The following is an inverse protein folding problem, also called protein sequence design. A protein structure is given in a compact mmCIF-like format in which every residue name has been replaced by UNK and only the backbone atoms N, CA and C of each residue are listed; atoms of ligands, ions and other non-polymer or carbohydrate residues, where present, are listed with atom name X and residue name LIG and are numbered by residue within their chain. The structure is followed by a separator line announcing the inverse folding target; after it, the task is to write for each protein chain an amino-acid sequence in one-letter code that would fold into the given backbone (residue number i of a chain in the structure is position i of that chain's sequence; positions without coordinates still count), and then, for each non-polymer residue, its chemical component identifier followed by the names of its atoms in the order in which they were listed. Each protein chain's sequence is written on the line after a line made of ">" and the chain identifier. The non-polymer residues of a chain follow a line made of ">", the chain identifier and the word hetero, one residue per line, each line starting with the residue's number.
data_IF_107858234662
#
_entry.id   IF_107858234662
#
_cell.length_a   1.000
_cell.length_b   1.000
_cell.length_c   1.000
_cell.angle_alpha   90.00
_cell.angle_beta   90.00
_cell.angle_gamma   90.00
#
_symmetry.space_group_name_H-M   'P 1'
#
loop_
_entity.id
_entity.type
_entity.pdbx_description
1 polymer ?
#
# COMPACT_ATOMS: atom_id res chain seq x y z
N UNK A 1 -35.08 -21.32 -57.51
CA UNK A 1 -33.90 -20.94 -57.11
C UNK A 1 -32.87 -20.29 -58.09
N UNK A 2 -32.60 -19.38 -58.24
CA UNK A 2 -31.17 -18.98 -59.46
C UNK A 2 -30.04 -19.26 -58.69
N UNK A 3 -28.99 -19.99 -59.16
CA UNK A 3 -27.79 -20.26 -58.50
C UNK A 3 -27.20 -19.04 -57.54
N UNK A 4 -27.52 -17.74 -58.37
CA UNK A 4 -26.63 -16.57 -57.65
C UNK A 4 -27.69 -16.60 -56.53
N UNK A 5 -29.06 -16.63 -56.13
CA UNK A 5 -30.05 -16.47 -54.88
C UNK A 5 -28.97 -17.62 -53.80
N UNK A 6 -28.80 -18.83 -54.38
CA UNK A 6 -28.39 -19.75 -53.31
C UNK A 6 -26.68 -19.80 -53.15
N UNK A 7 -25.64 -18.91 -53.65
CA UNK A 7 -24.33 -18.51 -53.33
C UNK A 7 -24.64 -17.24 -52.48
N UNK A 8 -25.93 -16.46 -52.65
CA UNK A 8 -25.44 -15.22 -51.96
C UNK A 8 -26.27 -15.28 -50.36
N UNK A 9 -27.35 -16.07 -50.14
CA UNK A 9 -27.91 -16.96 -49.40
C UNK A 9 -26.74 -17.80 -48.21
N UNK A 10 -25.91 -18.54 -48.94
CA UNK A 10 -24.50 -19.21 -48.19
C UNK A 10 -23.33 -18.12 -47.64
N UNK A 11 -23.91 -17.06 -48.73
CA UNK A 11 -22.17 -16.06 -48.02
C UNK A 11 -23.03 -15.20 -47.05
N UNK A 12 -24.37 -15.14 -47.41
CA UNK A 12 -25.05 -14.44 -45.74
C UNK A 12 -24.92 -15.22 -44.76
N UNK A 13 -25.23 -16.62 -44.47
CA UNK A 13 -24.80 -17.49 -43.86
C UNK A 13 -23.05 -17.64 -42.89
N UNK A 14 -22.78 -17.61 -44.09
CA UNK A 14 -21.45 -17.35 -43.58
C UNK A 14 -20.88 -15.98 -42.76
N UNK A 15 -21.28 -15.03 -43.59
CA UNK A 15 -21.23 -13.76 -42.75
C UNK A 15 -21.28 -13.78 -41.24
N UNK A 16 -22.76 -14.37 -40.99
CA UNK A 16 -23.79 -14.58 -39.71
C UNK A 16 -22.69 -15.23 -39.10
N UNK A 17 -22.10 -16.27 -38.98
CA UNK A 17 -21.58 -17.12 -38.56
C UNK A 17 -20.19 -16.46 -37.93
N UNK A 18 -19.36 -15.78 -39.38
CA UNK A 18 -18.45 -15.04 -39.11
C UNK A 18 -18.27 -13.97 -37.85
N UNK A 19 -19.77 -13.44 -37.97
CA UNK A 19 -20.04 -12.10 -36.74
C UNK A 19 -20.04 -12.44 -35.70
N UNK A 20 -20.95 -13.76 -35.29
CA UNK A 20 -20.69 -14.73 -34.40
C UNK A 20 -19.36 -15.15 -33.76
N UNK A 21 -18.84 -15.47 -34.60
CA UNK A 21 -17.56 -15.76 -34.16
C UNK A 21 -16.81 -15.02 -33.69
N UNK A 22 -16.23 -13.61 -34.44
CA UNK A 22 -16.20 -12.23 -34.03
C UNK A 22 -16.82 -11.55 -32.78
N UNK A 23 -17.82 -11.94 -32.66
CA UNK A 23 -18.40 -11.59 -31.29
C UNK A 23 -17.84 -12.58 -30.35
N UNK A 24 -17.81 -13.67 -30.16
CA UNK A 24 -16.95 -14.44 -29.49
C UNK A 24 -15.83 -14.41 -29.08
N UNK A 25 -15.45 -13.73 -29.81
CA UNK A 25 -13.28 -13.11 -30.03
C UNK A 25 -13.48 -11.83 -29.21
N UNK A 26 -14.44 -11.01 -29.47
CA UNK A 26 -14.86 -9.57 -28.87
C UNK A 26 -15.05 -10.35 -26.84
N UNK A 27 -15.70 -11.23 -26.74
CA UNK A 27 -15.98 -11.51 -25.45
C UNK A 27 -14.97 -12.11 -24.48
N UNK A 28 -14.32 -13.05 -25.51
CA UNK A 28 -12.81 -13.68 -24.60
C UNK A 28 -11.49 -13.05 -24.72
N UNK A 29 -12.07 -11.80 -25.13
CA UNK A 29 -10.97 -10.86 -25.39
C UNK A 29 -11.41 -9.49 -24.65
N UNK A 30 -11.83 -9.44 -23.96
CA UNK A 30 -12.24 -8.22 -23.06
C UNK A 30 -10.97 -7.97 -22.25
N UNK A 31 -10.10 -7.09 -22.53
CA UNK A 31 -9.16 -7.00 -21.28
C UNK A 31 -10.14 -6.72 -19.91
N UNK A 32 -9.71 -7.32 -18.88
CA UNK A 32 -10.45 -7.20 -18.04
C UNK A 32 -10.61 -5.93 -17.44
N UNK A 33 -12.06 -5.83 -17.20
CA UNK A 33 -12.70 -4.43 -17.00
C UNK A 33 -12.55 -4.21 -15.97
N UNK A 34 -11.81 -4.51 -15.18
CA UNK A 34 -11.06 -3.75 -14.02
C UNK A 34 -10.46 -2.53 -14.44
N UNK A 35 -10.38 -1.79 -15.41
CA UNK A 35 -9.79 -0.57 -14.91
C UNK A 35 -10.62 0.73 -15.70
N UNK A 36 -11.98 0.13 -16.02
CA UNK A 36 -12.78 1.60 -16.60
C UNK A 36 -13.98 1.47 -14.95
N UNK A 37 -13.28 2.72 -14.01
CA UNK A 37 -14.02 2.84 -13.10
C UNK A 37 -15.01 3.64 -14.05
N UNK A 38 -16.35 2.58 -13.79
CA UNK A 38 -17.94 3.21 -13.91
C UNK A 38 -17.79 4.21 -12.48
N UNK A 39 -17.69 5.30 -12.70
CA UNK A 39 -17.85 6.25 -11.55
C UNK A 39 -19.42 6.06 -11.54
N UNK A 40 -20.03 5.07 -11.06
CA UNK A 40 -21.57 4.82 -10.85
C UNK A 40 -21.34 3.85 -9.35
N UNK A 41 -20.14 2.92 -9.03
CA UNK A 41 -20.23 2.71 -7.55
C UNK A 41 -20.17 3.62 -6.64
N UNK A 42 -21.19 3.82 -5.33
CA UNK A 42 -21.36 3.86 -4.39
C UNK A 42 -20.51 4.46 -3.85
N UNK A 43 -19.78 5.68 -2.84
CA UNK A 43 -18.41 5.64 -2.62
C UNK A 43 -19.14 4.97 -0.98
N UNK A 44 -18.39 3.77 -0.59
CA UNK A 44 -18.15 3.14 0.59
C UNK A 44 -17.04 3.14 1.79
N UNK A 45 -16.94 4.30 2.44
CA UNK A 45 -15.88 4.44 3.57
C UNK A 45 -15.22 3.38 3.79
N UNK A 46 -16.17 2.45 4.30
CA UNK A 46 -15.47 0.79 4.77
C UNK A 46 -14.54 0.12 4.23
N UNK A 47 -15.02 0.41 2.78
CA UNK A 47 -13.95 -0.65 1.90
C UNK A 47 -12.25 0.09 1.55
N UNK A 48 -12.55 1.26 1.87
CA UNK A 48 -11.87 2.29 1.36
C UNK A 48 -10.59 1.98 3.35
N UNK A 49 -10.89 1.95 4.26
CA UNK A 49 -10.22 1.92 5.16
C UNK A 49 -10.04 0.21 5.72
N UNK A 50 -10.28 -0.78 4.98
CA UNK A 50 -10.22 -1.81 5.15
C UNK A 50 -8.96 -2.15 4.33
N UNK A 51 -8.64 -1.22 3.17
CA UNK A 51 -7.66 -1.46 2.21
C UNK A 51 -6.70 -0.12 2.69
N UNK A 52 -6.86 0.49 3.83
CA UNK A 52 -5.74 1.32 4.19
C UNK A 52 -5.21 0.48 5.72
N UNK A 53 -5.89 -0.51 6.03
CA UNK A 53 -5.23 -1.28 7.42
C UNK A 53 -4.83 -2.34 6.73
N UNK A 54 -4.65 -2.55 5.90
CA UNK A 54 -4.51 -4.23 4.97
C UNK A 54 -2.76 -3.92 5.38
N UNK A 55 -2.33 -5.12 6.36
CA UNK A 55 -0.92 -5.56 6.18
C UNK A 55 0.14 -5.76 5.05
N UNK A 56 1.14 -4.90 5.34
CA UNK A 56 2.39 -5.23 4.27
C UNK A 56 2.35 -6.24 3.60
N UNK A 57 2.75 -7.50 4.34
CA UNK A 57 3.04 -8.63 4.18
C UNK A 57 2.23 -9.98 5.03
N UNK A 58 1.98 -11.14 4.34
CA UNK A 58 1.69 -12.04 4.84
C UNK A 58 2.36 -13.25 4.71
N UNK A 59 2.81 -13.70 6.29
CA UNK A 59 4.11 -15.31 5.59
C UNK A 59 3.14 -16.44 6.03
N UNK A 60 3.14 -17.32 5.26
CA UNK A 60 2.35 -18.25 5.80
C UNK A 60 3.76 -19.74 6.13
N UNK A 61 3.31 -20.04 7.34
CA UNK A 61 4.37 -21.25 8.24
C UNK A 61 3.81 -21.94 7.34
N UNK A 62 4.26 -23.58 6.68
CA UNK A 62 3.97 -24.85 6.43
C UNK A 62 4.55 -26.15 7.58
N UNK A 63 5.37 -25.51 8.76
CA UNK A 63 6.19 -26.15 9.73
C UNK A 63 7.89 -26.43 9.01
N UNK A 64 8.44 -27.18 9.89
CA UNK A 64 9.55 -27.77 9.79
C UNK A 64 10.21 -26.20 8.84
N UNK A 65 10.84 -25.29 9.42
CA UNK A 65 11.47 -24.22 8.71
C UNK A 65 10.79 -23.98 7.21
N UNK A 66 10.13 -24.14 6.41
CA UNK A 66 9.33 -23.92 5.23
C UNK A 66 8.17 -22.10 5.53
N UNK A 67 8.48 -21.80 4.68
CA UNK A 67 7.87 -20.42 4.99
C UNK A 67 7.68 -20.05 3.26
N UNK A 68 6.61 -19.01 3.92
CA UNK A 68 6.50 -18.40 2.11
C UNK A 68 5.81 -16.99 2.57
N UNK A 69 6.75 -16.08 2.30
CA UNK A 69 6.63 -14.59 2.25
C UNK A 69 5.54 -13.74 0.82
N UNK A 70 4.00 -13.52 1.40
CA UNK A 70 3.14 -13.09 0.10
C UNK A 70 2.79 -11.68 0.24
N UNK A 71 2.48 -11.33 -0.39
CA UNK A 71 2.50 -9.30 -1.19
C UNK A 71 1.41 -9.33 -1.55
N UNK A 72 0.54 -10.35 -2.49
CA UNK A 72 -0.67 -10.25 -3.23
C UNK A 72 -1.28 -11.55 -1.92
N UNK A 73 -2.72 -11.17 -1.27
CA UNK A 73 -3.42 -11.61 -0.54
C UNK A 73 -4.67 -10.41 0.11
N UNK A 74 -5.48 -10.01 -0.88
CA UNK A 74 -6.48 -9.34 -0.80
C UNK A 74 -7.26 -10.19 -0.27
N UNK A 75 -7.74 -11.17 -0.59
CA UNK A 75 -8.88 -11.99 -0.41
C UNK A 75 -8.58 -13.03 0.68
N UNK A 76 -7.54 -13.16 1.18
CA UNK A 76 -6.90 -13.87 2.58
C UNK A 76 -7.31 -12.78 3.38
N UNK A 77 -6.78 -11.79 3.14
CA UNK A 77 -7.13 -10.68 4.35
C UNK A 77 -8.90 -10.32 4.49
N UNK A 78 -9.39 -10.24 3.31
CA UNK A 78 -10.58 -10.08 3.56
C UNK A 78 -11.08 -10.74 4.28
N UNK A 79 -11.05 -12.65 4.07
CA UNK A 79 -11.20 -13.95 4.68
C UNK A 79 -10.96 -13.59 6.14
N UNK A 80 -9.85 -13.03 6.76
CA UNK A 80 -9.48 -13.19 8.02
C UNK A 80 -9.85 -11.72 9.08
N UNK A 81 -10.40 -10.79 8.30
CA UNK A 81 -10.54 -9.40 8.71
C UNK A 81 -11.41 -9.47 9.90
N UNK A 82 -12.48 -10.21 9.86
CA UNK A 82 -13.14 -10.19 11.42
C UNK A 82 -11.98 -11.06 12.62
N UNK A 83 -11.29 -11.68 12.27
CA UNK A 83 -10.62 -12.59 13.22
C UNK A 83 -9.58 -11.32 13.56
N UNK A 84 -9.18 -10.50 12.93
CA UNK A 84 -7.91 -9.74 12.84
C UNK A 84 -8.50 -8.74 13.71
N UNK A 85 -9.78 -8.37 13.65
CA UNK A 85 -10.83 -7.31 14.20
C UNK A 85 -10.79 -7.56 15.79
N UNK A 86 -11.34 -8.80 16.03
CA UNK A 86 -11.41 -9.50 17.24
C UNK A 86 -10.28 -9.44 18.11
N UNK A 87 -9.08 -9.83 17.08
CA UNK A 87 -8.00 -9.75 18.25
C UNK A 87 -7.71 -8.40 18.98
N UNK A 88 -8.06 -7.18 17.67
CA UNK A 88 -7.31 -5.93 18.28
C UNK A 88 -8.07 -5.81 19.14
N UNK A 89 -9.47 -5.80 19.16
CA UNK A 89 -10.76 -5.59 19.77
C UNK A 89 -10.46 -6.00 21.73
N UNK A 90 -10.30 -7.19 21.78
CA UNK A 90 -10.55 -8.45 22.88
C UNK A 90 -9.14 -8.62 23.40
N UNK A 91 -7.79 -7.90 22.82
CA UNK A 91 -6.20 -8.61 23.55
C UNK A 91 -6.20 -7.16 24.44
N UNK A 92 -6.77 -7.55 25.62
CA UNK A 92 -6.60 -6.80 26.91
C UNK A 92 -5.39 -7.18 27.94
N UNK A 93 -4.85 -6.23 28.19
CA UNK A 93 -3.70 -6.69 28.93
C UNK A 93 -3.75 -8.26 30.02
N UNK A 94 -4.97 -8.43 30.22
CA UNK A 94 -5.28 -9.52 31.41
C UNK A 94 -5.90 -10.68 30.65
N UNK A 95 -5.14 -10.58 29.32
CA UNK A 95 -5.61 -12.14 28.06
C UNK A 95 -4.14 -12.13 27.62
N UNK A 96 -2.96 -11.30 28.04
CA UNK A 96 -1.71 -11.31 27.05
C UNK A 96 -0.58 -11.93 28.29
N UNK A 97 -0.28 -12.84 27.55
CA UNK A 97 1.38 -13.33 28.48
C UNK A 97 2.37 -13.33 27.54
N UNK A 98 3.62 -12.11 28.45
CA UNK A 98 4.61 -12.08 27.64
C UNK A 98 5.29 -13.04 27.37
N UNK A 99 5.90 -13.40 26.09
CA UNK A 99 6.88 -14.50 25.70
C UNK A 99 8.12 -13.80 25.20
N UNK A 100 9.06 -14.96 25.55
CA UNK A 100 10.07 -14.13 24.87
C UNK A 100 10.60 -14.41 23.42
N UNK A 101 11.65 -13.70 22.72
CA UNK A 101 11.49 -13.72 21.53
C UNK A 101 11.82 -14.90 20.66
N UNK A 102 12.90 -15.58 21.13
CA UNK A 102 12.78 -17.31 21.03
C UNK A 102 11.58 -18.07 21.15
N UNK A 103 10.90 -18.05 22.17
CA UNK A 103 9.40 -18.47 22.11
C UNK A 103 8.90 -18.30 21.06
N UNK A 104 8.48 -17.17 20.61
CA UNK A 104 8.16 -16.60 19.13
C UNK A 104 8.42 -16.96 18.02
N UNK A 105 9.96 -17.17 18.12
CA UNK A 105 10.43 -17.77 16.65
C UNK A 105 9.99 -19.39 16.76
N UNK A 106 10.07 -19.99 18.00
CA UNK A 106 9.36 -21.39 17.91
C UNK A 106 8.32 -21.75 17.50
N UNK A 107 7.17 -20.63 17.83
CA UNK A 107 5.74 -20.69 17.20
C UNK A 107 5.42 -20.55 15.84
N UNK A 108 6.89 -20.45 15.34
CA UNK A 108 7.04 -20.30 13.47
C UNK A 108 7.20 -21.53 12.76
N UNK A 109 7.97 -22.58 13.65
CA UNK A 109 8.11 -23.76 13.41
C UNK A 109 6.41 -24.70 13.14
N UNK A 110 5.57 -24.20 13.92
CA UNK A 110 4.06 -24.42 13.13
C UNK A 110 3.80 -23.91 12.19
N UNK A 111 2.49 -24.68 11.31
CA UNK A 111 0.94 -24.40 10.87
C UNK A 111 0.75 -23.25 10.76
N UNK A 112 0.97 -22.10 10.66
CA UNK A 112 0.21 -20.37 10.95
C UNK A 112 0.55 -19.59 9.84
N UNK A 113 0.00 -18.55 10.34
CA UNK A 113 -0.34 -17.55 9.60
C UNK A 113 0.01 -16.36 10.20
N UNK A 114 1.25 -15.15 9.54
CA UNK A 114 1.83 -13.85 10.03
C UNK A 114 1.47 -12.88 9.57
N UNK A 115 0.21 -11.95 9.85
CA UNK A 115 -0.03 -10.73 9.22
C UNK A 115 1.12 -9.66 9.61
N UNK A 116 1.41 -8.90 8.68
CA UNK A 116 2.76 -7.94 9.47
C UNK A 116 2.46 -6.81 8.95
N UNK A 117 2.07 -5.68 9.82
CA UNK A 117 1.63 -4.67 9.29
C UNK A 117 3.09 -3.58 9.38
N UNK A 118 3.20 -2.26 8.27
CA UNK A 118 4.04 -1.54 8.25
C UNK A 118 4.09 -0.17 8.24
N UNK A 119 3.21 -0.26 9.41
CA UNK A 119 2.35 1.18 9.99
C UNK A 119 2.10 1.10 11.15
N UNK A 120 2.39 1.59 12.05
CA UNK A 120 2.33 1.92 13.71
C UNK A 120 0.85 2.32 13.42
N UNK A 121 -0.29 1.51 13.09
CA UNK A 121 -1.82 1.26 13.69
C UNK A 121 -1.17 0.97 15.10
N UNK A 122 -2.20 1.91 15.77
CA UNK A 122 -2.56 1.60 17.17
C UNK A 122 -4.08 1.31 17.26
N UNK A 123 -3.96 0.34 18.34
CA UNK A 123 -5.25 -0.08 18.31
C UNK A 123 -6.43 1.07 18.64
N UNK A 124 -6.36 1.81 18.92
CA UNK A 124 -7.34 3.23 19.18
C UNK A 124 -7.72 3.82 17.79
N UNK A 125 -6.16 3.71 17.00
CA UNK A 125 -6.65 4.37 15.50
C UNK A 125 -7.65 3.41 14.80
N UNK A 126 -7.23 1.76 14.84
CA UNK A 126 -7.66 1.15 14.05
C UNK A 126 -9.42 1.08 14.60
N UNK A 127 -9.61 0.90 16.18
CA UNK A 127 -11.33 1.25 16.58
C UNK A 127 -11.68 2.17 15.94
N UNK A 128 -11.20 3.50 16.48
CA UNK A 128 -11.93 4.67 15.93
C UNK A 128 -11.98 4.55 14.49
N UNK A 129 -11.42 4.19 13.32
CA UNK A 129 -11.71 4.11 11.86
C UNK A 129 -12.70 3.38 11.59
N UNK A 130 -13.03 2.08 12.19
CA UNK A 130 -13.93 1.10 12.16
C UNK A 130 -15.35 1.83 12.94
N UNK A 131 -15.44 2.73 13.52
CA UNK A 131 -16.61 3.48 14.35
C UNK A 131 -16.81 2.72 15.59
N UNK A 132 -15.84 2.18 16.11
CA UNK A 132 -16.22 2.01 17.61
C UNK A 132 -15.18 3.15 18.64
N UNK A 133 -16.53 3.80 19.00
CA UNK A 133 -16.40 5.30 19.96
C UNK A 133 -17.46 5.19 20.77
N UNK A 134 -17.39 4.76 22.24
CA UNK A 134 -17.91 5.55 23.42
C UNK A 134 -17.49 5.10 24.91
N UNK A 135 -16.84 4.34 24.68
CA UNK A 135 -16.35 3.80 25.53
C UNK A 135 -14.70 4.86 26.14
N UNK A 136 -14.41 5.08 27.29
CA UNK A 136 -13.23 5.51 27.64
C UNK A 136 -12.64 4.25 28.43
N UNK A 137 -12.18 2.85 27.29
CA UNK A 137 -10.81 2.03 27.32
C UNK A 137 -9.65 2.79 27.70
N UNK A 138 -9.35 2.04 28.57
CA UNK A 138 -8.62 2.42 29.44
C UNK A 138 -7.18 1.84 28.81
N UNK A 139 -6.22 3.01 28.77
CA UNK A 139 -5.75 3.13 27.25
C UNK A 139 -4.29 2.65 27.87
N UNK A 140 -4.06 1.27 27.70
CA UNK A 140 -2.19 0.39 27.09
C UNK A 140 -2.61 0.27 25.82
N UNK A 141 -2.85 1.52 24.75
CA UNK A 141 -2.32 1.55 23.37
C UNK A 141 -0.73 1.13 23.17
N UNK A 142 -1.08 -0.20 22.69
CA UNK A 142 0.44 -1.09 22.24
C UNK A 142 -0.27 -1.00 20.62
N UNK A 143 0.66 -0.33 20.05
CA UNK A 143 0.99 -0.47 18.23
C UNK A 143 0.73 -2.07 18.35
N UNK A 144 0.01 -2.78 17.49
CA UNK A 144 0.09 -4.45 16.85
C UNK A 144 1.06 -3.95 15.46
N UNK A 145 1.88 -5.12 15.61
CA UNK A 145 3.02 -5.08 13.87
C UNK A 145 2.78 -6.14 13.59
N UNK A 146 2.54 -7.39 14.56
CA UNK A 146 2.31 -8.35 13.61
C UNK A 146 1.34 -9.53 14.65
N UNK A 147 1.17 -9.71 14.01
CA UNK A 147 -0.71 -11.03 14.30
C UNK A 147 -0.41 -12.30 13.72
N UNK A 148 0.10 -13.59 14.77
CA UNK A 148 0.43 -14.69 14.31
C UNK A 148 -0.95 -15.57 14.76
N UNK A 149 -1.66 -16.05 14.28
CA UNK A 149 -2.60 -17.41 14.08
C UNK A 149 -1.89 -18.77 13.77
N UNK A 150 -2.11 -19.44 14.70
CA UNK A 150 -2.39 -21.08 14.77
C UNK A 150 -3.65 -21.31 14.92
N UNK A 151 -3.74 -23.03 14.63
CA UNK A 151 -4.96 -23.31 15.61
C UNK A 151 -5.17 -24.00 16.77
N UNK A 152 -3.76 -23.29 17.02
CA UNK A 152 -3.53 -23.55 18.68
C UNK A 152 -3.03 -22.22 19.10
N UNK A 153 -2.58 -21.52 18.84
CA UNK A 153 -2.14 -20.17 19.55
C UNK A 153 -2.55 -18.94 18.56
N UNK A 154 -2.68 -17.98 19.12
CA UNK A 154 -2.60 -16.73 18.67
C UNK A 154 -1.47 -15.36 19.65
N UNK A 155 -0.43 -14.70 18.54
CA UNK A 155 0.11 -13.77 19.58
C UNK A 155 0.72 -12.96 18.58
N UNK A 156 0.97 -12.18 19.14
CA UNK A 156 1.12 -10.51 18.82
C UNK A 156 2.49 -9.78 19.05
N UNK A 157 3.00 -9.01 18.22
CA UNK A 157 3.93 -8.55 18.34
C UNK A 157 4.10 -7.01 18.20
N UNK A 158 4.48 -6.54 18.70
CA UNK A 158 4.56 -5.11 18.66
C UNK A 158 5.98 -3.96 19.68
N UNK A 159 5.74 -2.92 19.77
CA UNK A 159 7.05 -1.97 20.12
C UNK A 159 7.71 -2.69 21.46
N UNK A 160 7.14 -3.25 22.60
CA UNK A 160 7.41 -3.71 23.66
C UNK A 160 7.27 -4.61 23.93
N UNK A 161 7.15 -5.91 23.03
CA UNK A 161 7.95 -7.34 22.92
C UNK A 161 6.84 -8.04 22.37
N UNK A 162 6.70 -9.67 22.80
CA UNK A 162 6.57 -10.55 22.00
C UNK A 162 5.24 -11.21 23.18
N UNK A 163 3.74 -11.29 22.71
CA UNK A 163 2.75 -11.75 23.87
C UNK A 163 1.91 -12.70 22.90
N UNK A 164 1.75 -13.73 23.63
CA UNK A 164 0.92 -14.84 23.52
C UNK A 164 -1.09 -14.30 23.95
N UNK A 165 -2.07 -14.39 23.25
CA UNK A 165 -3.09 -13.86 23.21
C UNK A 165 -4.29 -15.05 23.87
N UNK A 166 -4.62 -15.26 24.77
CA UNK A 166 -5.56 -16.38 25.34
C UNK A 166 -6.92 -15.82 24.84
N UNK A 167 -7.70 -16.11 23.80
CA UNK A 167 -8.71 -16.14 22.96
C UNK A 167 -9.01 -17.32 22.54
N UNK A 168 -10.45 -17.40 22.10
CA UNK A 168 -10.81 -18.70 21.31
C UNK A 168 -10.13 -18.71 20.15
N UNK A 169 -10.11 -19.91 19.86
CA UNK A 169 -9.62 -19.65 18.23
C UNK A 169 -10.49 -20.30 17.41
N UNK A 170 -11.72 -19.39 16.90
CA UNK A 170 -12.43 -19.31 15.98
C UNK A 170 -12.50 -20.09 14.15
N UNK A 171 -11.15 -20.04 13.61
CA UNK A 171 -10.28 -19.81 12.56
C UNK A 171 -9.55 -21.35 12.06
N UNK A 172 -10.17 -21.97 11.84
CA UNK A 172 -9.42 -23.46 11.16
C UNK A 172 -8.33 -22.61 10.11
N UNK A 173 -7.15 -22.84 9.61
CA UNK A 173 -6.04 -22.14 8.94
C UNK A 173 -5.41 -23.79 8.14
N UNK A 174 -6.15 -24.96 8.13
CA UNK A 174 -5.37 -25.68 7.71
C UNK A 174 -5.69 -25.55 6.48
N UNK A 175 -7.00 -25.11 5.68
CA UNK A 175 -7.75 -25.46 4.73
C UNK A 175 -6.55 -24.21 3.25
N UNK A 176 -6.70 -23.46 4.58
CA UNK A 176 -6.18 -21.68 3.57
C UNK A 176 -4.96 -22.40 3.42
N UNK A 177 -3.39 -22.68 4.47
CA UNK A 177 -2.41 -23.68 4.19
C UNK A 177 -2.03 -24.13 2.92
N UNK A 178 -2.80 -25.06 2.86
CA UNK A 178 -2.82 -26.20 2.08
C UNK A 178 -3.10 -25.76 0.67
N UNK A 179 -3.44 -25.07 0.55
CA UNK A 179 -3.93 -23.77 -0.31
C UNK A 179 -3.09 -23.18 -1.46
N UNK A 180 -2.07 -22.04 -0.02
CA UNK A 180 -0.85 -21.84 -0.46
C UNK A 180 0.15 -22.47 -0.54
N UNK A 181 0.39 -23.63 -0.29
CA UNK A 181 0.90 -24.79 -0.49
C UNK A 181 1.05 -25.22 -1.60
N UNK A 182 0.02 -25.57 -2.30
CA UNK A 182 -0.23 -26.06 -3.74
C UNK A 182 0.25 -25.29 -5.03
N UNK A 183 -0.26 -23.78 -4.67
CA UNK A 183 0.32 -22.66 -5.11
C UNK A 183 1.78 -22.54 -5.90
N UNK A 184 2.48 -23.20 -5.04
CA UNK A 184 4.06 -23.35 -4.69
C UNK A 184 4.67 -22.18 -5.08
N UNK A 185 4.40 -20.96 -3.79
CA UNK A 185 5.16 -20.01 -3.24
C UNK A 185 6.47 -20.32 -3.07
N UNK A 186 7.36 -19.64 -3.40
CA UNK A 186 8.85 -19.92 -3.18
C UNK A 186 9.25 -19.94 -1.47
N UNK A 187 10.05 -20.43 -0.94
CA UNK A 187 10.80 -20.87 0.21
C UNK A 187 11.58 -19.64 0.56
N UNK A 188 11.16 -19.22 2.11
CA UNK A 188 12.42 -18.22 3.05
C UNK A 188 12.31 -19.03 3.53
N UNK A 189 13.76 -18.20 4.43
CA UNK A 189 14.40 -18.58 5.63
C UNK A 189 14.31 -17.24 6.22
N UNK A 190 14.00 -17.92 7.73
CA UNK A 190 14.14 -16.73 8.49
C UNK A 190 16.01 -16.30 9.10
N UNK A 191 16.02 -15.01 9.94
CA UNK A 191 17.04 -14.84 10.08
C UNK A 191 17.47 -15.75 11.15
N UNK A 192 16.71 -16.46 12.27
CA UNK A 192 16.88 -17.00 13.43
C UNK A 192 17.74 -18.28 12.59
N UNK A 193 17.31 -18.85 11.47
CA UNK A 193 17.73 -20.25 10.67
C UNK A 193 18.81 -20.13 9.99
N UNK A 194 18.76 -19.12 10.05
CA UNK A 194 20.10 -18.37 9.12
C UNK A 194 21.19 -18.22 9.71
N UNK A 195 20.97 -17.52 10.59
CA UNK A 195 22.17 -16.79 11.21
C UNK A 195 22.35 -16.89 13.03
N UNK A 196 21.42 -17.68 12.96
CA UNK A 196 21.22 -17.56 14.73
C UNK A 196 20.80 -16.50 15.60
N UNK A 197 19.63 -15.44 14.79
CA UNK A 197 19.65 -14.14 15.46
C UNK A 197 18.32 -14.12 15.71
N UNK A 198 17.82 -14.00 16.66
CA UNK A 198 16.05 -13.94 17.37
C UNK A 198 15.82 -12.91 16.72
N UNK A 199 15.17 -13.03 15.19
CA UNK A 199 14.96 -11.98 14.59
C UNK A 199 13.58 -12.46 13.58
N UNK A 200 12.31 -12.29 13.73
CA UNK A 200 11.63 -12.49 12.57
C UNK A 200 11.19 -12.20 11.05
N UNK A 201 12.82 -11.91 10.68
CA UNK A 201 13.06 -11.25 9.03
C UNK A 201 13.20 -12.53 7.94
N UNK A 202 12.41 -12.58 6.97
CA UNK A 202 12.35 -13.44 6.34
C UNK A 202 13.27 -13.30 4.90
N UNK A 203 14.11 -13.90 4.55
CA UNK A 203 14.95 -14.09 2.88
C UNK A 203 14.49 -14.94 2.47
N UNK A 204 14.14 -14.81 0.89
CA UNK A 204 14.32 -15.50 0.24
C UNK A 204 15.29 -16.65 0.26
N UNK A 205 14.85 -17.97 0.01
CA UNK A 205 15.73 -19.11 0.17
C UNK A 205 16.89 -19.09 -0.85
N UNK A 206 15.87 -18.82 -1.86
CA UNK A 206 16.74 -18.83 -3.55
C UNK A 206 17.44 -17.45 -2.96
N UNK A 207 18.34 -16.64 -4.31
CA UNK A 207 18.69 -15.12 -4.55
C UNK A 207 17.07 -15.16 -5.09
N UNK A 208 16.03 -14.78 -5.52
CA UNK A 208 15.38 -15.25 -6.53
C UNK A 208 14.19 -14.74 -5.84
N UNK A 209 13.30 -13.53 -6.53
CA UNK A 209 11.71 -13.24 -6.02
C UNK A 209 10.94 -13.09 -7.42
N UNK A 210 9.55 -13.30 -6.69
CA UNK A 210 8.24 -13.47 -7.91
C UNK A 210 8.13 -11.97 -7.98
N UNK A 211 8.33 -10.91 -8.52
CA UNK A 211 7.77 -9.56 -9.32
C UNK A 211 7.38 -9.40 -10.54
N UNK A 212 6.76 -7.82 -10.78
CA UNK A 212 6.27 -7.24 -11.86
C UNK A 212 7.31 -6.16 -12.48
N UNK A 213 7.09 -5.99 -12.92
CA UNK A 213 7.73 -4.22 -13.30
C UNK A 213 6.09 -2.95 -13.65
N UNK A 214 6.95 -2.49 -13.39
CA UNK A 214 5.72 -1.42 -12.63
C UNK A 214 6.42 -0.04 -13.13
N UNK A 215 5.10 0.94 -13.98
CA UNK A 215 4.98 2.02 -14.52
C UNK A 215 4.50 3.03 -14.20
N UNK A 216 5.16 4.46 -14.08
CA UNK A 216 4.24 5.64 -13.65
C UNK A 216 4.62 6.57 -14.25
N UNK A 217 3.38 7.58 -15.03
CA UNK A 217 3.96 8.98 -15.52
C UNK A 217 3.12 10.00 -15.04
N UNK A 218 3.76 11.14 -15.25
CA UNK A 218 2.80 11.81 -14.44
C UNK A 218 2.41 13.00 -16.22
N UNK A 219 1.25 12.96 -16.64
CA UNK A 219 0.86 13.82 -18.00
C UNK A 219 0.37 15.20 -17.43
N UNK A 220 0.30 16.01 -16.44
CA UNK A 220 -0.24 17.17 -15.81
C UNK A 220 0.37 18.15 -16.70
N UNK A 221 2.09 18.35 -17.15
CA UNK A 221 2.49 19.24 -18.18
C UNK A 221 1.22 19.00 -19.43
N UNK A 222 1.19 17.74 -20.09
CA UNK A 222 0.75 17.60 -21.57
C UNK A 222 -0.47 17.08 -21.34
N UNK A 223 -1.09 17.93 -20.12
CA UNK A 223 -2.66 17.04 -20.31
C UNK A 223 -3.66 17.64 -21.42
N UNK A 224 -4.33 16.97 -21.82
CA UNK A 224 -5.62 17.11 -22.52
C UNK A 224 -6.49 17.90 -21.73
N UNK A 225 -6.64 19.10 -22.74
CA UNK A 225 -7.57 20.07 -22.25
C UNK A 225 -9.11 19.61 -21.76
N UNK A 226 -9.55 18.74 -22.20
CA UNK A 226 -11.05 18.24 -21.50
C UNK A 226 -11.17 17.45 -20.16
N UNK A 227 -10.15 16.55 -20.42
CA UNK A 227 -9.52 16.01 -19.22
C UNK A 227 -9.21 16.75 -18.45
N UNK A 228 -7.90 18.01 -18.40
CA UNK A 228 -7.98 19.14 -17.20
C UNK A 228 -8.98 19.74 -16.81
N UNK A 229 -9.85 20.09 -17.68
CA UNK A 229 -11.69 20.45 -17.36
C UNK A 229 -12.25 19.77 -16.76
N UNK A 230 -12.59 18.77 -16.50
CA UNK A 230 -13.44 17.73 -15.91
C UNK A 230 -12.30 17.14 -14.44
N UNK A 231 -11.03 17.21 -14.29
CA UNK A 231 -10.38 17.26 -13.30
C UNK A 231 -10.72 18.52 -12.01
N UNK A 232 -10.24 19.71 -12.95
CA UNK A 232 -10.80 20.62 -12.15
C UNK A 232 -12.37 21.08 -11.80
N UNK A 233 -13.42 20.65 -12.81
CA UNK A 233 -14.84 20.51 -12.29
C UNK A 233 -15.05 19.45 -11.13
N UNK A 234 -14.67 18.25 -11.11
CA UNK A 234 -14.49 17.64 -9.78
C UNK A 234 -13.73 18.29 -8.65
N UNK A 235 -12.44 18.79 -8.38
CA UNK A 235 -11.62 19.45 -7.51
C UNK A 235 -13.14 20.21 -6.56
N UNK A 236 -13.30 21.43 -7.66
CA UNK A 236 -14.29 22.95 -7.79
C UNK A 236 -15.53 22.54 -7.12
N UNK A 237 -16.01 21.35 -8.11
CA UNK A 237 -17.56 20.79 -7.74
C UNK A 237 -18.28 21.66 -8.36
N UNK A 238 -18.02 22.30 -9.82
CA UNK A 238 -18.71 23.46 -10.46
C UNK A 238 -18.65 23.09 -11.87
N UNK A 239 -19.82 23.36 -12.84
CA UNK A 239 -19.26 23.28 -14.45
C UNK A 239 -18.00 24.18 -14.52
N UNK A 240 -17.08 23.89 -15.63
CA UNK A 240 -15.91 24.55 -16.24
C UNK A 240 -16.17 25.80 -16.66
N UNK A 241 -17.61 26.33 -16.83
CA UNK A 241 -18.32 27.73 -17.78
C UNK A 241 -18.21 28.77 -16.56
N UNK A 242 -18.41 28.06 -14.91
CA UNK A 242 -18.20 29.21 -13.98
C UNK A 242 -16.86 29.43 -13.42
N UNK A 243 -15.92 28.50 -13.89
CA UNK A 243 -14.35 28.32 -13.20
C UNK A 243 -13.62 29.25 -14.28
N UNK A 244 -12.91 29.64 -13.13
CA UNK A 244 -12.13 31.33 -13.99
C UNK A 244 -10.55 30.50 -14.27
N UNK A 245 -9.76 30.10 -15.26
CA UNK A 245 -8.47 29.99 -15.47
C UNK A 245 -7.78 30.77 -15.30
N UNK A 246 -6.46 30.89 -15.09
CA UNK A 246 -5.53 31.36 -15.26
C UNK A 246 -3.74 30.50 -15.48
N UNK A 247 -3.61 30.77 -16.18
CA UNK A 247 -2.32 30.34 -17.01
C UNK A 247 -1.29 30.80 -17.05
N UNK A 248 -0.17 30.33 -16.77
CA UNK A 248 1.19 30.84 -16.45
C UNK A 248 2.15 29.89 -16.36
N UNK A 249 3.32 30.27 -16.49
CA UNK A 249 5.20 29.30 -16.82
C UNK A 249 5.10 28.23 -16.15
N UNK A 250 4.70 28.60 -14.87
CA UNK A 250 4.73 26.88 -14.45
C UNK A 250 3.80 26.54 -14.00
N UNK A 251 1.96 26.86 -14.72
CA UNK A 251 1.04 25.99 -14.47
C UNK A 251 -0.58 26.61 -15.09
N UNK A 252 -1.29 26.24 -14.25
CA UNK A 252 -2.36 27.04 -14.17
C UNK A 252 -3.15 26.47 -13.07
N UNK A 253 -4.17 27.96 -12.80
CA UNK A 253 -4.76 27.74 -11.33
C UNK A 253 -6.03 27.90 -11.99
N UNK A 254 -6.87 27.08 -11.38
CA UNK A 254 -8.33 27.18 -11.73
C UNK A 254 -9.05 27.67 -10.22
N UNK A 255 -10.15 28.41 -9.97
CA UNK A 255 -10.46 29.84 -9.18
C UNK A 255 -11.75 29.63 -9.42
N UNK A 256 -12.91 29.24 -8.13
CA UNK A 256 -14.02 29.28 -8.08
C UNK A 256 -14.17 30.05 -6.28
N UNK A 257 -14.97 30.85 -6.04
CA UNK A 257 -14.92 31.54 -5.04
C UNK A 257 -13.90 31.98 -4.59
N UNK A 258 -14.14 31.20 -3.16
CA UNK A 258 -12.54 30.68 -2.30
C UNK A 258 -11.63 29.87 -2.30
N UNK A 259 -11.93 28.92 -3.77
CA UNK A 259 -11.28 27.65 -4.02
C UNK A 259 -10.12 27.88 -4.98
N UNK A 260 -9.35 27.50 -4.76
CA UNK A 260 -8.24 27.66 -5.63
C UNK A 260 -7.61 26.09 -6.12
N UNK A 261 -7.28 25.54 -7.34
CA UNK A 261 -6.82 24.64 -7.51
C UNK A 261 -5.72 24.80 -8.63
N UNK A 262 -4.28 24.69 -8.17
CA UNK A 262 -3.08 24.86 -9.04
C UNK A 262 -3.00 23.25 -9.85
N UNK A 263 -2.64 23.20 -10.92
CA UNK A 263 -1.50 21.96 -11.61
C UNK A 263 -0.45 22.57 -12.52
N UNK A 264 0.71 22.23 -11.26
CA UNK A 264 2.11 22.77 -11.76
C UNK A 264 2.74 21.73 -13.08
N UNK A 265 3.50 22.36 -13.60
CA UNK A 265 4.55 21.44 -14.50
C UNK A 265 5.28 20.97 -14.27
N UNK A 266 5.90 20.81 -13.12
CA UNK A 266 6.39 19.66 -12.45
C UNK A 266 5.55 18.29 -11.67
N UNK A 267 4.82 18.20 -11.99
CA UNK A 267 4.00 17.16 -11.74
C UNK A 267 3.15 17.55 -10.29
N UNK A 268 2.95 18.44 -9.51
CA UNK A 268 2.12 18.55 -8.87
C UNK A 268 0.41 19.06 -9.08
N UNK A 269 -0.31 18.72 -8.00
CA UNK A 269 -1.64 19.26 -8.47
C UNK A 269 -1.49 19.86 -6.48
N UNK A 270 -2.23 21.19 -6.49
CA UNK A 270 -2.27 21.57 -5.17
C UNK A 270 -4.05 22.32 -4.94
N UNK A 271 -4.23 22.01 -3.76
CA UNK A 271 -5.67 22.61 -4.30
C UNK A 271 -6.07 23.02 -2.08
N UNK A 272 -6.42 24.39 -2.28
CA UNK A 272 -6.87 25.07 -1.43
C UNK A 272 -8.02 25.59 -1.31
N UNK A 273 -8.69 25.64 -0.16
CA UNK A 273 -10.01 26.04 0.26
C UNK A 273 -10.18 27.13 1.18
N UNK A 274 -10.33 28.62 0.99
CA UNK A 274 -10.12 29.72 2.00
C UNK A 274 -11.35 30.08 2.74
N UNK A 275 -12.55 29.29 2.36
CA UNK A 275 -13.70 29.82 2.78
C UNK A 275 -13.55 30.06 4.69
N UNK A 276 -14.15 30.42 5.65
CA UNK A 276 -14.16 30.78 6.68
C UNK A 276 -15.15 29.27 7.35
N UNK A 277 -14.06 28.35 7.90
CA UNK A 277 -14.47 27.37 8.82
C UNK A 277 -14.60 27.34 10.41
N UNK A 278 -15.24 26.55 11.40
CA UNK A 278 -15.13 26.75 12.03
C UNK A 278 -15.26 24.64 12.88
N UNK A 279 -13.52 24.63 13.55
CA UNK A 279 -14.15 23.00 14.23
C UNK A 279 -13.21 23.38 15.00
N UNK A 280 -13.71 23.55 16.47
CA UNK A 280 -13.28 23.59 18.01
C UNK A 280 -12.87 22.29 18.58
N UNK A 281 -13.15 21.11 17.68
CA UNK A 281 -13.09 20.12 18.63
C UNK A 281 -12.43 19.01 17.35
N UNK A 282 -11.43 18.41 17.69
CA UNK A 282 -10.85 17.48 16.88
C UNK A 282 -11.52 16.37 16.38
N UNK A 283 -11.91 15.45 15.69
CA UNK A 283 -12.41 14.56 15.39
C UNK A 283 -11.65 13.44 14.41
N UNK A 284 -10.57 12.61 14.54
CA UNK A 284 -10.01 11.57 13.82
C UNK A 284 -10.68 10.94 12.79
N UNK A 285 -11.65 10.11 13.01
CA UNK A 285 -12.77 9.19 12.52
C UNK A 285 -12.72 10.12 11.43
N UNK A 286 -14.33 11.39 11.66
CA UNK A 286 -14.79 11.94 10.32
C UNK A 286 -13.27 13.29 9.58
N UNK A 287 -12.41 13.62 10.23
CA UNK A 287 -11.34 14.24 9.54
C UNK A 287 -10.48 13.17 8.61
N UNK A 288 -10.42 11.84 8.71
CA UNK A 288 -9.88 10.81 8.01
C UNK A 288 -10.84 9.98 7.11
N UNK A 289 -11.81 10.30 7.37
CA UNK A 289 -13.29 9.88 6.48
C UNK A 289 -13.64 11.11 5.26
N UNK A 290 -13.09 12.38 5.86
CA UNK A 290 -13.48 12.82 5.02
C UNK A 290 -12.50 13.15 3.69
N UNK A 291 -11.45 13.00 4.24
CA UNK A 291 -9.93 12.82 3.63
C UNK A 291 -10.41 11.89 2.54
N UNK A 292 -10.50 10.71 2.80
CA UNK A 292 -10.46 9.46 2.09
C UNK A 292 -11.78 10.02 0.92
N UNK A 293 -12.61 10.57 1.23
CA UNK A 293 -13.75 10.79 0.68
C UNK A 293 -13.19 11.91 -0.43
N UNK A 294 -12.73 12.80 -0.11
CA UNK A 294 -11.94 14.34 -1.35
C UNK A 294 -10.87 12.78 -2.33
N UNK A 295 -9.98 12.36 -1.66
CA UNK A 295 -9.49 11.43 -2.63
C UNK A 295 -10.23 10.87 -3.70
N UNK A 296 -10.74 9.76 -3.10
CA UNK A 296 -11.93 9.05 -4.38
C UNK A 296 -12.22 9.76 -5.14
N UNK A 297 -13.02 10.92 -4.61
CA UNK A 297 -13.92 11.80 -5.51
C UNK A 297 -13.46 12.69 -6.24
N UNK A 298 -12.47 13.27 -6.17
CA UNK A 298 -11.51 14.61 -6.76
C UNK A 298 -10.70 13.74 -7.51
N UNK A 299 -10.04 13.08 -7.17
CA UNK A 299 -8.50 11.94 -7.88
C UNK A 299 -9.23 10.73 -8.55
N UNK A 300 -10.03 9.89 -8.49
CA UNK A 300 -10.04 9.14 -8.92
C UNK A 300 -9.34 7.72 -8.30
N UNK A 301 -8.80 8.21 -7.49
CA UNK A 301 -7.59 7.26 -6.64
C UNK A 301 -8.70 6.71 -5.29
N UNK A 302 -8.79 5.30 -5.32
CA UNK A 302 -9.25 4.57 -4.06
C UNK A 302 -8.29 3.46 -3.84
N UNK A 303 -7.70 3.14 -4.35
CA UNK A 303 -6.44 2.11 -4.36
C UNK A 303 -5.45 2.13 -4.17
N UNK A 304 -4.76 0.97 -3.26
CA UNK A 304 -2.98 1.27 -3.26
C UNK A 304 -2.73 2.33 -2.71
N UNK A 305 -3.68 2.87 -2.24
CA UNK A 305 -3.02 3.80 -0.47
C UNK A 305 -2.77 3.51 0.67
N UNK A 306 -1.50 3.91 1.27
CA UNK A 306 -1.89 3.38 2.96
C UNK A 306 -1.26 4.99 3.45
N UNK A 307 -1.58 5.02 4.72
CA UNK A 307 -1.42 5.84 5.76
C UNK A 307 0.03 6.20 6.24
N UNK A 308 0.67 6.89 6.12
CA UNK A 308 1.96 7.28 6.18
C UNK A 308 1.92 7.70 7.64
N UNK A 309 1.64 8.71 7.55
CA UNK A 309 1.36 9.76 8.65
C UNK A 309 0.44 10.91 9.38
N UNK A 310 0.16 10.86 10.46
CA UNK A 310 -0.55 11.75 11.12
C UNK A 310 -0.06 12.27 12.09
N UNK A 311 -0.29 14.13 11.62
CA UNK A 311 -0.16 15.17 12.87
C UNK A 311 -1.11 15.73 12.91
N UNK A 312 -1.00 16.61 14.50
CA UNK A 312 -2.47 17.48 14.44
C UNK A 312 -1.66 18.89 14.23
N UNK A 313 -2.86 19.24 13.71
CA UNK A 313 -2.72 21.02 13.20
C UNK A 313 -3.87 22.03 13.60
N UNK A 314 -3.11 22.67 13.61
CA UNK A 314 -4.28 24.35 14.42
C UNK A 314 -4.41 25.32 13.15
N UNK A 315 -5.33 25.91 13.38
CA UNK A 315 -5.47 27.30 12.09
C UNK A 315 -6.32 28.13 12.91
N UNK A 316 -6.04 28.59 13.34
CA UNK A 316 -6.47 30.04 14.74
C UNK A 316 -7.10 29.05 15.74
N UNK A 317 -8.45 28.94 15.81
CA UNK A 317 -8.96 28.35 17.08
C UNK A 317 -9.53 26.91 16.42
N UNK A 318 -8.99 26.38 15.14
CA UNK A 318 -9.71 25.37 14.55
C UNK A 318 -8.82 24.62 14.94
N UNK A 319 -8.85 22.77 14.88
CA UNK A 319 -8.31 22.12 15.82
C UNK A 319 -9.07 20.86 14.28
N UNK A 320 -7.09 20.44 13.74
CA UNK A 320 -7.31 19.02 12.52
C UNK A 320 -6.17 18.45 12.57
N UNK A 321 -6.32 17.83 11.70
CA UNK A 321 -5.07 16.85 11.30
C UNK A 321 -4.68 16.96 9.84
N UNK A 322 -3.55 16.93 10.22
CA UNK A 322 -2.42 16.46 8.62
C UNK A 322 -2.79 15.25 8.51
N UNK A 323 -2.93 14.71 7.02
CA UNK A 323 -2.66 13.54 6.85
C UNK A 323 -1.92 13.30 5.58
N UNK A 324 -1.00 12.16 5.81
CA UNK A 324 0.26 12.33 4.95
C UNK A 324 -0.23 10.46 3.94
N UNK A 325 -0.30 10.78 2.61
CA UNK A 325 -0.68 9.18 2.49
C UNK A 325 0.35 8.50 1.31
N UNK A 326 1.29 7.86 0.84
CA UNK A 326 1.75 7.08 -0.13
C UNK A 326 1.31 5.93 -1.10
N UNK A 327 1.82 5.11 -1.62
CA UNK A 327 1.59 4.53 -2.79
C UNK A 327 2.08 3.58 -2.81
N UNK A 328 1.39 2.24 -2.62
CA UNK A 328 2.01 0.56 -2.67
C UNK A 328 1.48 0.12 -4.03
N UNK A 329 2.27 -0.90 -4.49
CA UNK A 329 1.36 -2.27 -5.78
C UNK A 329 1.84 -3.71 -4.84
N UNK A 330 0.81 -3.78 -5.32
CA UNK A 330 1.00 -5.51 -4.57
C UNK A 330 1.10 -5.84 -3.09
N UNK A 331 0.75 -4.55 -1.88
CA UNK A 331 1.24 -4.29 -0.82
C UNK A 331 2.75 -3.75 -0.69
N UNK A 332 3.18 -4.12 -2.03
CA UNK A 332 4.98 -3.34 -1.54
C UNK A 332 5.03 -1.25 -2.03
N UNK A 333 5.38 -1.19 -0.72
CA UNK A 333 5.51 0.40 -0.74
C UNK A 333 6.40 1.12 -1.54
N UNK A 334 5.61 2.02 -2.47
CA UNK A 334 6.35 3.17 -3.81
C UNK A 334 7.36 4.30 -2.87
N UNK A 335 8.19 4.15 -2.96
CA UNK A 335 9.27 4.92 -2.24
C UNK A 335 9.31 6.29 -3.05
N UNK A 336 9.26 7.72 -2.67
CA UNK A 336 9.69 8.79 -3.87
C UNK A 336 11.06 8.95 -3.21
N UNK A 337 12.38 9.11 -4.59
CA UNK A 337 13.27 9.60 -4.82
C UNK A 337 13.44 10.99 -4.74
N UNK A 338 13.46 11.83 -3.04
CA UNK A 338 13.69 12.98 -2.85
C UNK A 338 14.26 12.85 -1.73
N UNK A 339 15.13 14.38 -1.95
CA UNK A 339 15.76 14.65 -0.76
C UNK A 339 14.91 14.93 0.38
N UNK A 340 14.40 15.76 0.38
CA UNK A 340 13.15 16.35 1.12
C UNK A 340 12.47 15.38 1.11
N UNK A 341 11.92 14.72 2.50
CA UNK A 341 10.51 13.69 2.72
C UNK A 341 9.52 14.19 2.69
N UNK A 342 8.90 14.16 1.13
CA UNK A 342 7.50 14.69 0.90
C UNK A 342 7.06 12.91 0.94
N UNK A 343 5.72 13.19 1.02
CA UNK A 343 4.27 11.78 0.58
C UNK A 343 3.90 12.30 -0.48
N UNK A 344 3.47 11.39 -1.22
CA UNK A 344 2.28 11.59 -2.17
C UNK A 344 1.50 12.51 -2.11
N UNK A 345 0.58 12.48 -1.30
CA UNK A 345 -0.59 13.02 -0.99
C UNK A 345 -0.82 13.53 0.30
N UNK A 346 -0.72 15.14 0.81
CA UNK A 346 -0.20 15.48 2.05
C UNK A 346 -2.15 16.14 2.13
N UNK A 347 -2.61 16.16 3.52
CA UNK A 347 -3.58 17.50 3.00
C UNK A 347 -3.96 17.60 4.46
N UNK A 348 -4.76 18.65 4.49
CA UNK A 348 -5.31 19.14 6.05
C UNK A 348 -6.43 19.32 6.06
N UNK A 349 -7.14 18.88 6.97
CA UNK A 349 -8.41 18.35 7.62
C UNK A 349 -9.25 18.38 8.60
N UNK A 350 -10.02 19.04 8.91
CA UNK A 350 -10.77 19.78 10.17
C UNK A 350 -12.04 19.50 10.15
N UNK A 351 -12.36 17.86 10.79
CA UNK A 351 -13.62 17.53 10.63
C UNK A 351 -14.10 17.12 9.39
N UNK A 352 -15.22 17.89 9.14
CA UNK A 352 -15.54 17.68 7.52
C UNK A 352 -15.00 19.22 6.63
N UNK A 353 -14.08 19.63 6.76
CA UNK A 353 -13.78 20.59 5.96
C UNK A 353 -12.11 20.42 5.55
N UNK A 354 -12.00 20.36 4.47
CA UNK A 354 -10.44 19.90 3.85
C UNK A 354 -9.95 21.68 3.28
N UNK A 355 -9.10 21.93 3.92
CA UNK A 355 -8.40 23.35 4.03
C UNK A 355 -7.65 23.14 2.60
N UNK A 356 -6.77 22.23 2.63
CA UNK A 356 -5.33 21.92 1.30
C UNK A 356 -5.15 20.48 1.02
N UNK A 357 -4.60 20.27 0.27
CA UNK A 357 -4.43 18.83 -0.71
C UNK A 357 -3.26 19.26 -1.44
N UNK A 358 -2.50 18.26 -1.73
CA UNK A 358 -0.91 18.37 -2.20
C UNK A 358 -0.85 17.10 -2.74
N UNK A 359 -0.94 16.81 -4.12
CA UNK A 359 -0.37 15.78 -4.35
C UNK A 359 0.47 15.58 -5.73
N UNK A 360 1.76 14.56 -5.23
CA UNK A 360 2.21 14.67 -7.08
C UNK A 360 1.72 13.74 -7.58
N UNK A 361 1.49 14.06 -8.91
CA UNK A 361 0.65 13.33 -9.00
C UNK A 361 1.35 12.48 -10.15
N UNK A 362 0.76 10.75 -9.34
CA UNK A 362 1.63 9.77 -10.65
C UNK A 362 0.42 8.94 -11.11
N UNK A 363 0.17 8.40 -12.51
CA UNK A 363 -0.91 7.17 -12.50
C UNK A 363 0.20 5.98 -13.01
N UNK A 364 -0.32 4.75 -12.78
CA UNK A 364 -0.29 3.65 -13.22
C UNK A 364 -0.63 3.54 -14.68
N UNK A 365 0.44 3.32 -15.51
CA UNK A 365 0.10 2.90 -17.34
C UNK A 365 -0.14 1.30 -17.05
N UNK A 366 -1.76 1.54 -16.87
CA UNK A 366 -2.11 0.24 -17.55
C UNK A 366 -1.73 -0.45 -18.82
N UNK A 367 -0.62 -1.38 -18.89
CA UNK A 367 -0.39 -2.28 -19.50
C UNK A 367 -0.84 -3.49 -19.71
N UNK A 368 -1.14 -4.00 -20.79
CA UNK A 368 -1.56 -5.46 -20.79
C UNK A 368 -0.64 -6.34 -19.96
N UNK A 369 -1.37 -6.52 -18.73
CA UNK A 369 -0.46 -7.57 -17.84
C UNK A 369 1.00 -7.43 -17.81
N UNK A 370 1.58 -6.56 -17.25
CA UNK A 370 3.17 -6.62 -16.87
C UNK A 370 2.91 -8.13 -15.43
N UNK A 371 3.40 -9.45 -16.38
CA UNK A 371 3.40 -10.34 -15.74
C UNK A 371 4.61 -10.76 -14.62
N UNK A 372 4.07 -11.22 -13.39
CA UNK A 372 5.12 -11.47 -12.64
C UNK A 372 6.00 -12.50 -13.39
N UNK A 373 7.38 -12.19 -13.14
CA UNK A 373 8.57 -12.70 -13.25
C UNK A 373 9.71 -13.20 -12.23
N UNK A 374 10.13 -14.58 -12.35
CA UNK A 374 11.38 -14.82 -11.16
C UNK A 374 12.30 -13.81 -11.61
N UNK A 375 12.88 -12.67 -10.65
CA UNK A 375 13.93 -11.79 -10.64
C UNK A 375 15.02 -12.15 -9.73
N UNK A 376 16.05 -12.66 -10.16
CA UNK A 376 17.16 -12.36 -9.35
C UNK A 376 17.45 -11.29 -8.59
N UNK A 377 18.08 -11.58 -7.18
CA UNK A 377 18.47 -10.81 -6.47
C UNK A 377 19.58 -10.77 -5.88
N UNK A 378 20.26 -10.04 -5.15
CA UNK A 378 21.62 -10.18 -4.55
C UNK A 378 21.00 -10.55 -3.23
N UNK A 379 21.62 -11.40 -2.64
CA UNK A 379 21.67 -11.81 -1.11
C UNK A 379 22.36 -10.72 -0.24
N UNK A 380 21.44 -10.83 1.24
CA UNK A 380 21.92 -9.50 2.18
C UNK A 380 23.03 -9.22 2.49
N UNK A 381 24.23 -10.19 2.44
CA UNK A 381 25.09 -10.27 3.01
C UNK A 381 26.11 -9.91 1.60
N UNK A 382 25.94 -9.90 0.38
CA UNK A 382 26.71 -9.18 -1.05
C UNK A 382 26.12 -7.92 -0.94
N UNK A 383 25.00 -7.42 -0.38
CA UNK A 383 24.59 -6.15 -0.51
C UNK A 383 25.23 -5.74 0.53
N UNK A 384 25.33 -6.04 1.74
CA UNK A 384 26.08 -5.22 3.14
C UNK A 384 27.46 -5.24 2.30
N UNK A 385 28.38 -6.48 2.27
CA UNK A 385 29.67 -6.33 1.60
C UNK A 385 30.19 -5.35 0.66
N UNK A 386 29.05 -5.31 -0.56
CA UNK A 386 29.27 -4.27 -1.77
C UNK A 386 29.13 -2.32 -1.06
N UNK A 387 28.45 -2.84 0.21
CA UNK A 387 28.46 -1.11 0.53
C UNK A 387 28.36 -1.05 2.19
N UNK A 388 29.54 -1.31 2.57
CA UNK A 388 30.30 -1.91 4.08
C UNK A 388 29.96 -0.29 4.75
N UNK A 389 30.69 0.81 3.82
CA UNK A 389 30.84 2.23 4.09
C UNK A 389 28.87 2.89 4.48
N UNK A 390 27.83 2.39 3.76
CA UNK A 390 27.02 2.94 4.32
C UNK A 390 26.12 2.31 5.82
N UNK A 391 27.05 1.45 6.12
CA UNK A 391 26.26 0.24 7.64
C UNK A 391 27.31 0.79 8.82
N UNK A 392 28.84 1.67 8.16
CA UNK A 392 29.81 1.84 8.97
C UNK A 392 30.16 3.36 8.98
N UNK A 393 30.28 4.10 10.18
CA UNK A 393 31.20 5.27 10.30
C UNK A 393 32.75 3.78 10.00
N UNK A 394 33.51 4.79 9.54
CA UNK A 394 34.63 4.68 9.12
C UNK A 394 36.06 3.85 10.28
N UNK A 395 35.80 3.88 11.68
CA UNK A 395 36.25 3.64 12.63
C UNK A 395 36.32 2.47 13.50
N UNK A 396 35.21 1.50 12.79
CA UNK A 396 34.96 0.41 13.91
C UNK A 396 34.82 -1.07 13.01
N UNK A 397 35.84 -1.73 13.07
CA UNK A 397 35.76 -3.13 12.67
C UNK A 397 34.99 -3.65 13.11
N UNK A 398 33.80 -3.94 12.51
CA UNK A 398 32.03 -4.32 12.78
C UNK A 398 32.44 -5.79 11.57
N UNK A 399 32.09 -6.87 12.12
CA UNK A 399 32.38 -8.52 11.13
C UNK A 399 30.60 -7.95 10.61
N UNK A 400 30.64 -8.47 9.49
CA UNK A 400 28.78 -8.69 9.04
C UNK A 400 27.75 -9.54 9.36
N UNK A 401 28.46 -10.21 10.61
CA UNK A 401 27.44 -10.79 11.69
C UNK A 401 26.67 -9.56 12.59
N UNK A 402 27.50 -8.95 12.86
CA UNK A 402 27.45 -7.66 14.05
C UNK A 402 26.42 -6.48 13.41
N UNK A 403 26.99 -6.45 11.98
CA UNK A 403 25.82 -5.64 11.12
C UNK A 403 24.40 -6.16 11.24
N UNK A 404 24.39 -7.82 10.74
CA UNK A 404 23.28 -8.54 10.58
C UNK A 404 22.15 -8.16 12.17
N UNK A 405 22.82 -8.49 13.36
CA UNK A 405 22.21 -8.16 14.55
C UNK A 405 21.55 -6.56 15.20
N UNK A 406 21.77 -5.66 13.71
CA UNK A 406 21.45 -4.58 13.88
C UNK A 406 20.57 -3.99 13.28
N UNK A 407 20.75 -4.67 12.17
CA UNK A 407 19.21 -5.20 11.39
C UNK A 407 17.87 -5.13 11.96
N UNK A 408 17.39 -4.10 12.11
CA UNK A 408 15.56 -4.04 12.53
C UNK A 408 14.33 -4.63 11.32
N UNK A 409 15.00 -4.22 10.31
CA UNK A 409 13.73 -5.38 9.19
C UNK A 409 14.35 -5.26 8.03
N UNK A 410 13.67 -6.23 7.43
CA UNK A 410 14.13 -5.97 5.46
C UNK A 410 12.91 -5.94 5.05
N UNK A 411 12.60 -5.38 3.71
CA UNK A 411 11.30 -5.37 3.18
C UNK A 411 11.65 -5.02 1.52
N UNK A 412 10.55 -5.26 0.84
CA UNK A 412 10.74 -4.59 -0.65
C UNK A 412 10.56 -3.34 -0.83
N UNK A 413 10.56 -2.81 -1.57
CA UNK A 413 10.10 -1.67 -2.10
C UNK A 413 10.20 -0.96 -3.35
N UNK A 414 9.79 0.19 -4.40
CA UNK A 414 9.80 0.04 -5.36
C UNK A 414 9.98 1.91 -5.38
N UNK A 415 10.87 2.51 -5.94
CA UNK A 415 12.13 4.17 -6.11
C UNK A 415 10.93 4.01 -7.19
N UNK A 416 10.41 5.48 -7.02
CA UNK A 416 10.43 6.23 -7.86
C UNK A 416 10.77 7.94 -8.05
N UNK A 417 11.53 7.61 -9.22
CA UNK A 417 11.96 9.12 -9.60
C UNK A 417 11.37 9.53 -10.49
N UNK A 418 10.98 10.82 -9.79
CA UNK A 418 9.64 11.83 -9.99
C UNK A 418 10.51 13.16 -10.69
N UNK A 419 11.91 12.96 -10.73
CA UNK A 419 12.43 13.91 -11.69
C UNK A 419 12.38 13.79 -12.79
N UNK A 420 12.36 13.03 -13.20
CA UNK A 420 11.98 12.37 -14.92
C UNK A 420 10.12 12.15 -14.49
N UNK A 421 9.49 12.96 -15.16
CA UNK A 421 7.71 13.14 -15.18
C UNK A 421 7.14 12.59 -16.39
N UNK A 422 7.99 11.79 -17.55
CA UNK A 422 7.67 10.54 -18.68
C UNK A 422 7.55 9.41 -18.12
N UNK A 423 7.34 8.62 -18.77
CA UNK A 423 6.72 6.99 -18.54
C UNK A 423 8.18 6.14 -17.95
N UNK A 424 8.38 6.38 -16.77
CA UNK A 424 8.95 5.52 -16.01
C UNK A 424 8.72 4.32 -15.39
N UNK A 425 9.68 3.41 -15.55
CA UNK A 425 9.80 2.22 -14.72
C UNK A 425 10.22 2.22 -13.28
N UNK A 426 9.64 1.91 -12.20
CA UNK A 426 9.95 2.19 -10.93
C UNK A 426 11.05 1.01 -10.76
N UNK A 427 11.92 1.25 -10.01
CA UNK A 427 12.71 0.68 -9.55
C UNK A 427 12.73 -0.07 -8.34
N UNK A 428 12.88 -1.64 -8.24
CA UNK A 428 12.87 -2.21 -7.40
C UNK A 428 14.16 -2.16 -6.44
N UNK A 429 13.57 -2.60 -5.23
CA UNK A 429 14.64 -1.86 -4.16
C UNK A 429 14.32 -3.01 -2.90
N UNK A 430 15.54 -3.09 -2.26
CA UNK A 430 15.50 -3.59 -0.69
C UNK A 430 16.14 -2.65 -0.08
N UNK A 431 14.81 -2.17 0.84
CA UNK A 431 14.93 -1.55 2.30
C UNK A 431 15.41 -2.40 3.31
N UNK A 432 16.81 -1.82 3.86
CA UNK A 432 16.84 -2.66 5.47
C UNK A 432 17.30 -1.55 6.10
N UNK A 433 16.03 -1.61 7.01
CA UNK A 433 16.09 -0.55 8.30
C UNK A 433 17.18 -1.31 9.13
N UNK A 434 18.34 0.28 9.22
CA UNK A 434 19.79 -0.16 10.15
C UNK A 434 19.85 0.73 11.29
N UNK A 435 19.89 0.49 12.32
CA UNK A 435 19.94 1.60 13.64
C UNK A 435 19.01 2.48 12.85
N UNK A 436 17.94 2.39 12.97
CA UNK A 436 16.58 3.48 12.28
C UNK A 436 16.67 4.28 11.56
N UNK A 437 18.01 3.86 10.61
CA UNK A 437 18.13 4.67 9.22
C UNK A 437 17.53 3.41 8.38
N UNK A 438 16.92 4.04 7.45
CA UNK A 438 16.05 3.28 5.94
C UNK A 438 17.27 3.29 4.97
N UNK A 439 17.34 2.21 4.63
CA UNK A 439 18.95 2.51 3.56
C UNK A 439 18.22 1.40 2.65
N UNK A 440 18.39 2.15 1.03
CA UNK A 440 17.57 1.41 -0.26
C UNK A 440 18.49 1.30 -0.97
N UNK A 441 18.56 -0.45 -1.60
CA UNK A 441 19.17 -0.98 -2.40
C UNK A 441 18.87 -1.53 -3.66
N UNK A 442 19.32 -1.80 -4.87
CA UNK A 442 19.13 -1.92 -6.20
C UNK A 442 18.97 -3.32 -6.09
N UNK A 443 17.58 -4.37 -6.23
CA UNK A 443 17.88 -5.65 -6.27
C UNK A 443 18.20 -6.24 -6.82
N UNK A 444 18.69 -6.19 -8.38
CA UNK A 444 18.88 -6.47 -9.28
C UNK A 444 21.38 -6.39 -9.66
N UNK A 445 21.26 -5.38 -8.55
CA UNK A 445 23.22 -4.78 -8.85
C UNK A 445 23.37 -4.65 -7.13
N UNK A 446 23.03 -5.02 -5.97
CA UNK A 446 23.12 -4.79 -4.54
C UNK A 446 23.46 -3.29 -4.66
N UNK A 447 23.25 -2.21 -5.50
CA UNK A 447 23.90 -0.35 -5.58
C UNK A 447 23.26 0.36 -4.34
N UNK A 448 23.37 1.04 -3.38
CA UNK A 448 23.06 1.49 -2.76
C UNK A 448 22.07 3.00 -3.63
N UNK A 449 20.92 3.30 -3.94
CA UNK A 449 20.10 4.25 -4.26
C UNK A 449 19.79 5.31 -3.10
N UNK A 450 19.13 5.01 -2.08
CA UNK A 450 19.11 6.12 -1.48
C UNK A 450 19.06 5.59 -0.08
N UNK A 451 19.01 6.81 1.27
CA UNK A 451 18.88 6.56 2.71
C UNK A 451 17.55 7.42 3.20
N UNK A 452 16.90 7.77 4.07
CA UNK A 452 15.78 7.88 4.17
C UNK A 452 16.18 8.25 5.81
#
# INVERSE_FOLDING_TARGET
>A
MKKRDLLLNTLLIALICLTIFQIRFLWFNLPDRSNVIKINNEYNPKELFTELLKPQKMIANFGEERHSVIYVFDDLYREYLNTILNIFIESKKELLTEISAEEYMKLQENRSIVFKFNHTITENMFLKLLGFVDKEHDSNNVPIQEIYISNNDIAIVNQIGFFKVHLPIDKDITQTLSTIENTGYKNYKNFYELYSIEKNIYIPQKNTITARDIYYFSNLKNMDSSYKNKLAERFLNQSIDYIREITQINGSTFVYENQYLKFSNTGLIEYENAEKFESQKENLYISLRTALSFIATKTGIAKDLYLSKIELVENGNNKGYKFSFNLKEDSIPIILDKQENHDYIEMEVFSSFVKSYKQIYRKAVNMPQTEFKETEIYSIEDIIQKNLIKFMPVEEYTNIKDILKNIQDINLAYIDDVSNLEKNKLTMAININYNNRQLYFSLDAGKFLMER
#
